data_IF_007704924017
#
_entry.id   IF_007704924017
#
_cell.length_a   1.000
_cell.length_b   1.000
_cell.length_c   1.000
_cell.angle_alpha   90.00
_cell.angle_beta   90.00
_cell.angle_gamma   90.00
#
_symmetry.space_group_name_H-M   'P 1'
#
loop_
_entity.id
_entity.type
_entity.pdbx_description
1 polymer ?
#
# COMPACT_ATOMS: atom_id res chain seq x y z
N UNK A 1 -1.23 7.49 34.91
CA UNK A 1 -1.59 7.33 33.84
C UNK A 1 0.01 6.76 33.10
N UNK A 2 0.61 5.85 32.86
CA UNK A 2 1.55 5.82 31.80
C UNK A 2 1.47 6.89 30.74
N UNK A 3 2.65 7.67 30.10
CA UNK A 3 2.47 8.34 29.24
C UNK A 3 2.38 7.88 27.55
N UNK A 4 1.87 9.09 26.92
CA UNK A 4 0.98 8.71 25.57
C UNK A 4 2.79 8.03 24.87
N UNK A 5 2.53 6.71 23.78
CA UNK A 5 3.83 6.34 23.15
C UNK A 5 3.55 6.55 22.08
N UNK A 6 4.26 6.52 20.68
CA UNK A 6 4.11 6.24 19.36
C UNK A 6 2.99 5.04 18.94
N UNK A 7 2.40 5.31 17.49
CA UNK A 7 1.05 5.08 17.54
C UNK A 7 2.25 3.22 17.32
N UNK A 8 3.48 2.91 16.16
CA UNK A 8 4.36 1.91 16.07
C UNK A 8 4.60 1.16 17.60
N UNK A 9 4.59 2.16 18.81
CA UNK A 9 5.17 1.09 19.50
C UNK A 9 4.16 0.68 20.28
N UNK A 10 3.08 0.95 20.49
CA UNK A 10 1.81 0.59 21.05
C UNK A 10 1.22 -0.42 20.16
N UNK A 11 0.90 -0.36 18.76
CA UNK A 11 0.69 -1.57 17.96
C UNK A 11 1.88 -3.35 18.10
N UNK A 12 3.14 -2.53 18.14
CA UNK A 12 3.86 -3.49 18.19
C UNK A 12 3.82 -4.14 19.87
N UNK A 13 3.36 -3.63 20.86
CA UNK A 13 2.97 -3.75 22.51
C UNK A 13 1.75 -4.84 21.98
N UNK A 14 0.93 -4.37 21.52
CA UNK A 14 -0.32 -5.53 21.42
C UNK A 14 0.01 -6.91 20.52
N UNK A 15 0.63 -6.35 19.58
CA UNK A 15 1.18 -7.60 19.35
C UNK A 15 2.09 -8.75 20.09
N UNK A 16 2.98 -8.55 20.65
CA UNK A 16 3.89 -8.90 21.52
C UNK A 16 2.52 -9.69 22.45
N UNK A 17 1.50 -8.98 22.88
CA UNK A 17 0.60 -9.33 24.15
C UNK A 17 0.02 -10.11 23.28
N UNK A 18 -0.58 -10.24 21.79
CA UNK A 18 -1.61 -10.77 21.64
C UNK A 18 -2.91 -10.35 22.38
N UNK A 19 -2.49 -8.96 21.82
CA UNK A 19 -3.95 -8.53 22.51
C UNK A 19 -5.64 -8.85 21.57
N UNK A 20 -6.50 -9.66 21.88
CA UNK A 20 -7.90 -10.22 21.07
C UNK A 20 -8.08 -8.68 20.95
N UNK A 21 -8.63 -8.43 20.09
CA UNK A 21 -9.51 -7.17 19.85
C UNK A 21 -8.86 -5.99 19.69
N UNK A 22 -7.78 -5.54 20.03
CA UNK A 22 -7.18 -4.65 20.42
C UNK A 22 -6.98 -3.74 18.52
N UNK A 23 -6.05 -2.27 19.00
CA UNK A 23 -6.01 -1.65 18.08
C UNK A 23 -5.05 -2.14 16.80
N UNK A 24 -4.29 -2.74 16.84
CA UNK A 24 -3.21 -3.72 16.13
C UNK A 24 -3.90 -4.93 15.81
N UNK A 25 -5.24 -5.57 16.24
CA UNK A 25 -5.28 -6.42 15.49
C UNK A 25 -6.61 -6.10 14.33
N UNK A 26 -7.05 -5.44 15.00
CA UNK A 26 -8.55 -4.18 14.27
C UNK A 26 -7.78 -3.54 12.74
N UNK A 27 -6.44 -3.57 13.23
CA UNK A 27 -5.72 -2.54 11.94
C UNK A 27 -5.40 -3.37 10.60
N UNK A 28 -4.76 -5.12 10.99
CA UNK A 28 -3.97 -5.14 10.83
C UNK A 28 -5.32 -6.23 10.16
N UNK A 29 -6.72 -6.82 10.67
CA UNK A 29 -7.57 -7.25 9.75
C UNK A 29 -8.42 -6.28 9.00
N UNK A 30 -8.37 -4.98 9.05
CA UNK A 30 -9.07 -4.20 8.13
C UNK A 30 -8.16 -3.53 7.19
N UNK A 31 -6.86 -3.34 6.97
CA UNK A 31 -5.95 -3.72 6.25
C UNK A 31 -6.04 -4.57 5.51
N UNK A 32 -5.58 -5.50 5.70
CA UNK A 32 -5.50 -6.90 4.56
C UNK A 32 -6.83 -7.17 3.82
N UNK A 33 -7.83 -6.93 4.40
CA UNK A 33 -8.80 -6.84 4.34
C UNK A 33 -9.26 -5.71 2.89
N UNK A 34 -9.50 -4.57 3.29
CA UNK A 34 -9.54 -3.58 2.31
C UNK A 34 -8.48 -3.24 1.39
N UNK A 35 -7.53 -3.88 1.44
CA UNK A 35 -6.69 -3.58 0.65
C UNK A 35 -6.10 -5.00 -0.30
N UNK A 36 -6.88 -6.26 -0.44
CA UNK A 36 -6.66 -7.66 -0.79
C UNK A 36 -8.02 -7.60 -1.43
N UNK A 37 -9.31 -6.85 -1.47
CA UNK A 37 -10.66 -6.80 -1.99
C UNK A 37 -10.01 -5.86 -3.34
N UNK A 38 -9.36 -4.94 -2.83
CA UNK A 38 -9.42 -3.74 -4.07
C UNK A 38 -8.47 -4.42 -5.15
N UNK A 39 -8.04 -5.90 -4.67
CA UNK A 39 -6.60 -6.34 -5.80
C UNK A 39 -7.57 -7.91 -6.68
N UNK A 40 -8.93 -7.90 -5.85
CA UNK A 40 -9.32 -9.04 -6.56
C UNK A 40 -9.87 -10.41 -5.80
N UNK A 41 -9.27 -10.23 -3.98
CA UNK A 41 -9.75 -11.45 -2.95
C UNK A 41 -11.28 -11.02 -2.96
N UNK A 42 -11.69 -12.35 -2.76
CA UNK A 42 -12.84 -12.72 -2.53
C UNK A 42 -13.21 -13.17 -0.99
N UNK A 43 -12.21 -13.60 -0.33
CA UNK A 43 -12.23 -13.35 1.63
C UNK A 43 -13.13 -12.11 1.85
N UNK A 44 -14.46 -12.74 2.40
CA UNK A 44 -15.31 -11.76 3.47
C UNK A 44 -13.94 -10.85 4.80
N UNK A 45 -14.53 -9.84 5.21
CA UNK A 45 -14.07 -9.62 6.50
C UNK A 45 -14.17 -10.58 7.84
N UNK A 46 -15.30 -11.08 7.85
CA UNK A 46 -15.17 -12.52 8.73
C UNK A 46 -14.28 -13.50 8.64
N UNK A 47 -14.25 -13.68 7.66
CA UNK A 47 -13.13 -14.92 6.99
C UNK A 47 -11.57 -14.77 6.95
N UNK A 48 -11.47 -13.20 6.89
CA UNK A 48 -9.97 -12.14 7.30
C UNK A 48 -9.42 -12.41 8.85
N UNK A 49 -11.04 -12.09 9.12
CA UNK A 49 -10.86 -11.76 10.51
C UNK A 49 -10.18 -13.57 11.36
N UNK A 50 -11.21 -14.56 10.62
CA UNK A 50 -11.07 -15.94 11.22
C UNK A 50 -9.51 -16.43 10.57
N UNK A 51 -9.24 -15.82 9.74
CA UNK A 51 -8.21 -16.49 9.11
C UNK A 51 -6.65 -15.83 10.04
N UNK A 52 -6.97 -14.62 10.80
CA UNK A 52 -5.88 -13.48 11.86
C UNK A 52 -6.03 -14.20 13.00
N UNK A 53 -7.37 -14.83 13.30
CA UNK A 53 -7.40 -15.34 14.93
C UNK A 53 -6.90 -16.83 15.06
N UNK A 54 -7.23 -17.40 14.10
CA UNK A 54 -7.35 -19.11 14.28
C UNK A 54 -6.55 -19.68 13.33
N UNK A 55 -5.65 -19.19 11.98
CA UNK A 55 -4.45 -19.66 11.40
C UNK A 55 -5.89 -20.45 10.24
N UNK A 56 -7.47 -20.69 10.15
CA UNK A 56 -7.96 -21.62 9.69
C UNK A 56 -9.62 -20.58 9.45
N UNK A 57 -10.16 -21.33 7.89
CA UNK A 57 -11.31 -20.98 7.31
C UNK A 57 -12.31 -21.73 7.84
N UNK A 58 -13.57 -21.27 8.12
CA UNK A 58 -14.56 -22.02 7.96
C UNK A 58 -15.52 -21.21 6.71
N UNK A 59 -15.91 -22.69 6.03
CA UNK A 59 -16.74 -22.43 4.91
C UNK A 59 -17.94 -22.07 5.16
N UNK A 60 -18.46 -20.86 4.77
CA UNK A 60 -19.82 -19.87 5.26
C UNK A 60 -20.76 -21.18 4.64
N UNK A 61 -20.98 -21.50 3.82
CA UNK A 61 -21.34 -22.71 3.22
C UNK A 61 -20.85 -23.76 2.20
N UNK A 62 -21.69 -24.92 2.06
CA UNK A 62 -21.12 -25.70 1.26
C UNK A 62 -20.48 -25.53 -0.38
N UNK A 63 -21.11 -24.23 -1.11
CA UNK A 63 -20.92 -23.82 -1.97
C UNK A 63 -19.89 -22.07 -2.47
N UNK A 64 -19.06 -22.25 -1.15
CA UNK A 64 -18.51 -20.79 -0.83
C UNK A 64 -17.44 -21.45 -1.36
N UNK A 65 -16.18 -20.96 -2.58
CA UNK A 65 -15.17 -21.60 -3.10
C UNK A 65 -14.47 -20.59 -2.70
N UNK A 66 -13.37 -21.10 -1.70
CA UNK A 66 -12.48 -20.40 -1.09
C UNK A 66 -11.21 -20.48 -1.97
N UNK A 67 -10.82 -19.61 -2.74
CA UNK A 67 -9.63 -19.29 -3.71
C UNK A 67 -8.39 -19.79 -2.30
N UNK A 68 -7.38 -20.75 -3.05
CA UNK A 68 -6.31 -21.13 -2.26
C UNK A 68 -5.22 -19.59 -2.07
N UNK A 69 -5.06 -19.16 -3.50
CA UNK A 69 -4.64 -17.74 -3.49
C UNK A 69 -4.79 -16.77 -2.85
N UNK A 70 -6.02 -16.78 -2.43
CA UNK A 70 -6.45 -15.44 -1.40
C UNK A 70 -6.09 -15.54 0.20
N UNK A 71 -6.06 -17.03 0.56
CA UNK A 71 -5.77 -17.50 1.85
C UNK A 71 -4.42 -16.79 2.05
N UNK A 72 -3.16 -17.56 1.32
CA UNK A 72 -2.02 -17.06 1.19
C UNK A 72 -1.81 -16.00 0.76
N UNK A 73 -2.24 -15.46 0.23
CA UNK A 73 -1.86 -13.34 0.24
C UNK A 73 -2.41 -13.07 0.83
N UNK A 74 -3.55 -13.07 1.50
CA UNK A 74 -3.81 -12.74 3.13
C UNK A 74 -2.98 -13.16 4.42
N UNK A 75 -2.60 -14.23 4.63
CA UNK A 75 -1.68 -14.73 5.33
C UNK A 75 -0.42 -13.93 5.11
N UNK A 76 0.10 -13.66 4.08
CA UNK A 76 1.39 -13.15 3.44
C UNK A 76 1.54 -11.62 4.01
N UNK A 77 0.21 -10.86 3.60
CA UNK A 77 0.03 -9.58 4.33
C UNK A 77 -0.15 -9.51 5.37
N UNK A 78 -0.60 -10.04 6.23
CA UNK A 78 -0.38 -10.37 7.81
C UNK A 78 1.10 -10.21 7.73
N UNK A 79 1.78 -11.41 7.45
CA UNK A 79 3.44 -11.14 7.80
C UNK A 79 4.23 -10.17 7.14
N UNK A 80 4.09 -9.68 6.05
CA UNK A 80 4.53 -8.25 5.74
C UNK A 80 4.02 -6.62 6.49
N UNK A 81 2.80 -6.82 6.92
CA UNK A 81 2.28 -6.04 7.96
C UNK A 81 3.17 -5.89 8.94
N UNK A 82 3.19 -6.97 9.64
CA UNK A 82 4.01 -7.13 10.96
C UNK A 82 5.78 -7.35 10.64
N UNK A 83 6.42 -7.59 10.17
CA UNK A 83 7.70 -7.09 9.01
C UNK A 83 8.13 -5.82 9.00
N UNK A 84 7.04 -4.85 8.56
CA UNK A 84 7.10 -3.35 8.25
C UNK A 84 7.26 -3.10 9.38
N UNK A 85 6.43 -3.23 10.42
CA UNK A 85 5.89 -2.66 11.97
C UNK A 85 7.49 -2.92 12.74
N UNK A 86 7.82 -3.91 12.45
CA UNK A 86 9.36 -3.92 12.99
C UNK A 86 10.73 -3.18 12.15
N UNK A 87 10.46 -3.06 11.16
CA UNK A 87 11.06 -1.80 10.38
C UNK A 87 10.78 -0.37 9.96
N UNK A 88 9.64 -0.09 10.65
CA UNK A 88 9.20 0.68 10.33
C UNK A 88 10.22 2.73 10.41
N UNK A 89 11.32 2.62 11.33
CA UNK A 89 12.35 3.62 10.85
C UNK A 89 13.66 3.48 9.99
N UNK A 90 13.59 2.20 9.41
CA UNK A 90 14.28 1.89 8.14
C UNK A 90 13.92 2.87 6.72
N UNK A 91 15.06 3.01 6.23
CA UNK A 91 14.22 4.02 5.15
C UNK A 91 14.05 3.30 3.95
N UNK A 92 12.94 3.66 3.22
CA UNK A 92 12.08 3.19 2.15
C UNK A 92 13.14 3.18 0.94
N UNK A 93 13.91 1.95 0.33
CA UNK A 93 14.64 1.84 -0.64
C UNK A 93 14.33 0.33 -1.28
N UNK A 94 15.28 0.09 -2.24
CA UNK A 94 14.57 -1.23 -3.20
C UNK A 94 14.95 -2.37 -2.19
N UNK A 95 15.92 -2.35 -1.26
CA UNK A 95 16.30 -3.92 -0.69
C UNK A 95 14.42 -4.30 -0.03
N UNK A 96 14.26 -3.12 0.43
CA UNK A 96 12.77 -2.93 1.39
C UNK A 96 11.83 -4.02 0.64
N UNK A 97 11.13 -2.74 -0.11
CA UNK A 97 10.13 -2.94 -1.36
C UNK A 97 10.08 -4.46 -2.07
N UNK A 98 11.35 -4.55 -1.91
CA UNK A 98 11.67 -6.12 -3.10
C UNK A 98 11.70 -7.30 -1.75
N UNK A 99 12.15 -6.95 -0.78
CA UNK A 99 11.58 -7.80 0.27
C UNK A 99 10.47 -8.17 0.94
N UNK A 100 9.38 -6.76 1.02
CA UNK A 100 7.98 -6.70 1.43
C UNK A 100 7.20 -7.27 -0.40
N UNK A 101 7.74 -7.40 -1.56
CA UNK A 101 6.99 -7.88 -2.13
C UNK A 101 7.63 -9.36 -2.58
N UNK A 102 8.88 -9.68 -2.11
CA UNK A 102 8.88 -11.52 -2.10
C UNK A 102 8.16 -12.12 -1.02
N UNK A 103 7.39 -11.52 0.05
CA UNK A 103 7.07 -12.04 1.47
C UNK A 103 5.79 -11.84 0.88
N UNK A 104 5.40 -10.46 0.33
CA UNK A 104 3.77 -10.74 -0.45
C UNK A 104 3.21 -12.00 -1.06
N UNK A 105 4.00 -12.26 -2.48
CA UNK A 105 3.48 -13.08 -3.29
C UNK A 105 4.02 -14.38 -2.64
N UNK A 106 4.93 -15.06 -1.47
CA UNK A 106 5.63 -16.21 -1.37
C UNK A 106 4.22 -17.51 -1.11
N UNK A 107 4.29 -18.57 -1.84
CA UNK A 107 3.71 -19.44 -1.96
C UNK A 107 2.58 -19.62 -2.94
N UNK A 108 2.00 -18.22 -3.59
CA UNK A 108 1.41 -18.42 -4.30
C UNK A 108 1.80 -18.73 -5.75
N UNK A 109 0.69 -18.88 -7.00
CA UNK A 109 0.89 -19.32 -7.86
C UNK A 109 1.97 -18.65 -8.68
N UNK A 110 2.16 -17.12 -8.31
CA UNK A 110 3.21 -16.22 -9.08
C UNK A 110 4.33 -16.09 -8.79
N UNK A 111 4.86 -16.77 -7.46
CA UNK A 111 6.02 -17.05 -7.10
C UNK A 111 6.57 -17.97 -8.40
N UNK A 112 6.49 -19.12 -8.61
CA UNK A 112 6.98 -19.89 -9.51
C UNK A 112 7.50 -19.50 -10.86
N UNK A 113 6.77 -18.65 -11.17
CA UNK A 113 6.64 -17.58 -12.70
C UNK A 113 7.64 -17.04 -13.06
N UNK A 114 8.85 -17.04 -13.55
CA UNK A 114 10.02 -16.34 -14.12
C UNK A 114 9.57 -14.71 -13.98
N UNK A 115 8.86 -14.55 -15.37
CA UNK A 115 8.09 -13.54 -15.71
C UNK A 115 7.83 -12.81 -14.76
N UNK A 116 7.29 -13.05 -13.51
CA UNK A 116 6.92 -12.18 -12.63
C UNK A 116 7.64 -11.54 -11.70
N UNK A 117 9.08 -12.57 -11.58
CA UNK A 117 10.30 -11.65 -10.94
C UNK A 117 9.79 -11.68 -9.21
N UNK A 118 9.02 -12.31 -8.97
CA UNK A 118 9.24 -12.00 -7.29
C UNK A 118 10.27 -11.47 -6.63
N UNK A 119 9.67 -10.62 -6.16
CA UNK A 119 10.94 -10.15 -4.89
C UNK A 119 12.04 -9.15 -5.89
N UNK A 120 11.50 -9.36 -7.42
CA UNK A 120 12.53 -8.30 -8.14
C UNK A 120 11.40 -7.05 -9.09
N UNK A 121 12.19 -6.16 -9.71
CA UNK A 121 11.11 -5.36 -10.88
C UNK A 121 10.99 -6.38 -11.72
N UNK A 122 9.65 -5.86 -12.51
CA UNK A 122 9.27 -6.20 -13.86
C UNK A 122 9.81 -5.94 -14.75
N UNK A 123 10.20 -7.48 -15.33
CA UNK A 123 11.04 -7.79 -16.62
C UNK A 123 10.23 -7.39 -18.09
N UNK A 124 9.04 -7.38 -17.85
CA UNK A 124 7.83 -7.12 -18.99
C UNK A 124 7.04 -5.60 -19.17
N UNK A 125 6.70 -5.19 -19.87
CA UNK A 125 5.90 -3.57 -19.86
C UNK A 125 4.71 -4.09 -18.99
N UNK A 126 3.72 -3.11 -18.43
CA UNK A 126 2.51 -3.43 -17.70
C UNK A 126 1.91 -1.86 -17.66
N UNK A 127 0.64 -2.56 -17.53
CA UNK A 127 -0.44 -0.97 -17.72
C UNK A 127 -1.36 -0.92 -16.61
N UNK A 128 -1.49 0.32 -16.13
CA UNK A 128 -2.40 0.37 -14.41
C UNK A 128 -4.10 0.14 -15.59
N UNK A 129 -4.66 -1.11 -15.50
CA UNK A 129 -5.77 -0.88 -16.40
C UNK A 129 -6.08 -0.95 -17.44
N UNK A 130 -5.72 -2.30 -18.49
CA UNK A 130 -6.48 -1.73 -19.51
C UNK A 130 -7.29 -1.20 -20.07
N UNK A 131 -8.22 -0.62 -20.20
CA UNK A 131 -9.10 0.38 -19.97
C UNK A 131 -8.73 1.70 -20.25
N UNK A 132 -7.79 2.42 -19.03
CA UNK A 132 -7.09 3.50 -19.49
C UNK A 132 -5.84 3.43 -19.87
N UNK A 133 -5.38 2.56 -19.96
CA UNK A 133 -4.27 2.22 -21.00
C UNK A 133 -3.07 3.09 -20.67
N UNK A 134 -3.38 3.34 -19.22
CA UNK A 134 -1.89 4.40 -18.24
C UNK A 134 -0.57 3.45 -18.62
N UNK A 135 0.34 3.48 -19.50
CA UNK A 135 1.63 3.11 -19.53
C UNK A 135 2.41 3.33 -18.72
N UNK A 136 2.65 2.53 -17.47
CA UNK A 136 4.06 3.21 -16.72
C UNK A 136 5.57 3.11 -17.14
N UNK A 137 6.01 2.88 -16.09
CA UNK A 137 7.53 2.96 -16.63
C UNK A 137 7.91 1.70 -17.17
N UNK A 138 9.03 1.24 -18.31
CA UNK A 138 9.44 -0.01 -18.75
C UNK A 138 10.36 -0.42 -17.81
N UNK A 139 10.53 -1.49 -18.18
CA UNK A 139 11.49 -2.10 -17.19
C UNK A 139 12.63 -1.60 -17.30
N UNK A 140 13.27 -1.40 -17.95
CA UNK A 140 14.63 -0.91 -18.19
C UNK A 140 14.89 0.65 -17.13
N UNK A 141 13.48 1.55 -17.29
CA UNK A 141 13.69 2.81 -16.50
C UNK A 141 12.65 2.73 -15.29
N UNK A 142 12.96 1.24 -15.05
CA UNK A 142 11.97 1.30 -12.90
C UNK A 142 13.27 1.75 -12.27
N UNK A 143 14.53 1.53 -12.25
CA UNK A 143 15.65 1.77 -11.37
C UNK A 143 15.62 3.27 -11.10
N UNK A 144 15.99 4.02 -12.16
CA UNK A 144 16.22 5.49 -12.27
C UNK A 144 14.61 6.20 -11.63
N UNK A 145 13.51 5.67 -11.80
CA UNK A 145 12.37 5.74 -11.27
C UNK A 145 11.57 5.70 -10.30
N UNK A 146 12.30 4.82 -9.61
CA UNK A 146 12.61 3.91 -8.08
C UNK A 146 13.12 4.82 -7.23
N UNK A 147 14.10 5.35 -7.85
CA UNK A 147 15.35 6.10 -7.14
C UNK A 147 14.63 8.07 -6.64
N UNK A 148 13.86 8.23 -7.79
CA UNK A 148 12.84 9.67 -7.87
C UNK A 148 11.59 9.20 -6.45
N UNK A 149 10.88 7.61 -6.40
CA UNK A 149 10.19 7.52 -5.17
C UNK A 149 10.95 7.45 -3.83
N UNK A 150 12.35 6.61 -3.85
CA UNK A 150 12.88 7.01 -2.35
C UNK A 150 13.14 8.19 -2.11
N UNK A 151 13.68 9.41 -3.12
CA UNK A 151 13.80 10.57 -2.39
C UNK A 151 12.80 11.35 -2.40
N UNK A 152 11.48 11.09 -2.70
CA UNK A 152 10.23 11.30 -1.85
C UNK A 152 10.04 11.03 -0.58
N UNK A 153 10.42 9.78 -0.32
CA UNK A 153 9.69 9.20 1.25
C UNK A 153 10.57 9.95 1.75
N UNK A 154 12.18 9.69 1.43
CA UNK A 154 13.33 9.49 2.26
C UNK A 154 12.92 11.43 2.82
N UNK A 155 12.31 12.70 2.21
CA UNK A 155 11.78 13.75 2.62
C UNK A 155 10.78 13.88 3.30
N UNK A 156 10.26 12.75 3.16
CA UNK A 156 8.30 12.64 3.46
C UNK A 156 8.32 13.92 4.84
N UNK A 157 7.74 14.58 4.94
CA UNK A 157 6.73 15.40 6.31
C UNK A 157 5.84 15.22 6.20
N UNK A 158 4.42 15.07 7.46
CA UNK A 158 3.40 15.01 7.55
C UNK A 158 2.70 16.26 6.86
N UNK A 159 2.62 16.21 5.64
CA UNK A 159 2.35 17.39 4.27
C UNK A 159 1.37 16.31 3.08
N UNK A 160 -0.31 16.67 3.70
CA UNK A 160 -1.10 15.91 2.72
C UNK A 160 -0.90 15.64 1.18
N UNK A 161 -0.74 16.86 0.71
CA UNK A 161 0.14 16.72 -0.59
C UNK A 161 1.34 15.87 -0.87
N UNK A 162 2.45 16.18 0.15
CA UNK A 162 3.75 15.50 -0.33
C UNK A 162 3.21 14.18 0.04
N UNK A 163 2.44 13.26 1.14
CA UNK A 163 2.15 11.88 0.90
C UNK A 163 1.02 11.38 0.11
N UNK A 164 0.34 12.23 -0.76
CA UNK A 164 -0.31 11.93 -1.72
C UNK A 164 0.01 11.99 -2.83
N UNK A 165 1.52 12.83 -2.90
CA UNK A 165 2.47 12.56 -4.20
C UNK A 165 3.68 11.36 -4.60
N UNK A 166 4.03 11.49 -2.81
CA UNK A 166 4.79 10.03 -2.85
C UNK A 166 4.12 8.71 -3.11
N UNK A 167 3.01 8.34 -2.67
CA UNK A 167 2.19 7.10 -3.15
C UNK A 167 2.17 7.32 -5.01
N UNK A 168 1.52 8.14 -5.41
CA UNK A 168 0.77 7.99 -6.71
C UNK A 168 2.31 7.96 -7.36
N UNK A 169 3.25 8.98 -6.96
CA UNK A 169 4.62 8.41 -7.79
C UNK A 169 5.00 6.65 -7.89
N UNK A 170 5.15 6.24 -6.72
CA UNK A 170 5.15 5.01 -6.19
C UNK A 170 3.92 4.41 -7.59
N UNK A 171 2.80 4.74 -7.48
CA UNK A 171 1.20 3.61 -8.13
C UNK A 171 1.90 3.58 -9.26
N UNK A 172 2.32 5.21 -10.11
CA UNK A 172 2.14 5.57 -11.34
C UNK A 172 3.65 4.47 -12.20
N UNK A 173 4.79 4.26 -11.38
CA UNK A 173 5.85 4.09 -11.95
C UNK A 173 5.62 2.46 -11.71
N UNK A 174 4.56 1.78 -11.03
CA UNK A 174 4.59 0.46 -11.13
C UNK A 174 5.26 -0.47 -11.14
N UNK A 175 6.65 -0.19 -10.15
CA UNK A 175 7.60 -1.17 -10.60
C UNK A 175 7.77 -2.91 -10.54
N UNK A 176 6.62 -3.48 -10.02
CA UNK A 176 6.45 -4.63 -10.05
C UNK A 176 5.51 -5.44 -10.95
N UNK A 177 5.62 -6.72 -11.35
CA UNK A 177 4.52 -7.12 -12.38
C UNK A 177 3.31 -7.53 -11.54
N UNK A 178 3.08 -7.37 -10.62
CA UNK A 178 1.81 -7.14 -9.50
C UNK A 178 1.76 -7.18 -8.17
N UNK A 179 0.80 -6.87 -7.52
CA UNK A 179 1.16 -6.35 -5.37
C UNK A 179 1.48 -5.08 -5.67
N UNK A 180 1.64 -4.16 -6.88
CA UNK A 180 2.11 -2.45 -6.63
C UNK A 180 0.80 -2.05 -5.37
N UNK A 181 -0.26 -2.15 -5.88
CA UNK A 181 -1.30 -1.54 -5.29
C UNK A 181 -1.33 -1.72 -3.78
N UNK A 182 -0.80 -3.32 -3.01
CA UNK A 182 -0.48 -3.78 -1.90
C UNK A 182 0.71 -2.87 -1.29
N UNK A 183 1.91 -3.31 -1.85
CA UNK A 183 3.15 -2.64 -1.58
C UNK A 183 2.84 -1.10 -1.22
N UNK A 184 2.42 -0.62 -1.86
CA UNK A 184 2.37 1.30 -1.93
C UNK A 184 1.06 1.69 -0.83
N UNK A 185 0.77 0.64 -1.07
CA UNK A 185 -0.30 1.06 0.53
C UNK A 185 0.48 1.06 1.61
N UNK A 186 1.39 -0.41 1.53
CA UNK A 186 2.00 -0.68 2.85
C UNK A 186 2.96 0.12 2.80
N UNK A 187 3.92 1.02 2.26
CA UNK A 187 5.05 1.69 1.89
C UNK A 187 4.49 2.91 2.98
N UNK A 188 3.10 3.60 2.04
CA UNK A 188 2.70 4.75 2.94
C UNK A 188 2.07 4.74 4.20
N UNK A 189 1.24 3.36 4.43
CA UNK A 189 1.21 3.13 6.11
C UNK A 189 2.49 3.24 6.89
N UNK A 190 3.60 2.54 6.68
CA UNK A 190 4.63 2.65 7.24
C UNK A 190 5.53 4.25 7.44
N UNK A 191 5.46 4.45 6.24
CA UNK A 191 6.12 6.03 6.38
C UNK A 191 5.40 7.00 7.51
N UNK A 192 3.80 6.99 7.21
CA UNK A 192 2.85 8.07 8.43
C UNK A 192 3.24 7.16 9.92
N UNK A 193 3.95 5.48 10.23
CA UNK A 193 4.12 5.45 11.47
C UNK A 193 5.47 5.96 11.23
N UNK A 194 6.40 5.99 10.65
CA UNK A 194 7.56 6.50 11.05
C UNK A 194 7.66 8.07 11.22
N UNK A 195 6.96 8.54 10.73
CA UNK A 195 6.54 10.22 10.86
C UNK A 195 5.77 10.46 12.56
N UNK A 196 5.70 9.31 13.27
CA UNK A 196 4.34 9.44 14.11
C UNK A 196 3.05 10.33 13.73
N UNK A 197 2.06 10.27 12.71
CA UNK A 197 1.30 10.89 12.12
C UNK A 197 0.28 9.66 12.09
N UNK A 198 -1.02 10.07 11.90
CA UNK A 198 -2.07 9.36 11.90
C UNK A 198 -1.98 8.28 10.42
N UNK A 199 -1.83 7.41 9.94
CA UNK A 199 -1.69 6.59 8.84
C UNK A 199 -3.29 6.30 7.87
N UNK A 200 -3.27 6.69 6.85
CA UNK A 200 -3.90 6.44 5.63
C UNK A 200 -4.52 4.79 5.74
N UNK A 201 -5.39 4.44 5.94
CA UNK A 201 -5.84 3.01 5.76
C UNK A 201 -7.60 2.73 4.67
N UNK A 202 -6.70 2.67 3.22
CA UNK A 202 -8.02 3.05 2.14
C UNK A 202 -8.95 1.85 2.33
N UNK A 203 -10.04 2.24 2.13
CA UNK A 203 -11.42 1.72 2.22
C UNK A 203 -11.85 1.19 1.34
N UNK A 204 -11.98 -0.02 1.04
CA UNK A 204 -12.30 -1.04 -0.18
C UNK A 204 -13.75 -0.45 -1.12
N UNK A 205 -14.36 0.46 0.12
CA UNK A 205 -15.60 0.64 -0.58
C UNK A 205 -15.54 1.95 -1.63
N UNK A 206 -14.59 2.68 -1.11
CA UNK A 206 -13.72 3.84 -1.78
C UNK A 206 -12.84 3.37 -2.59
N UNK A 207 -12.30 2.12 -3.22
CA UNK A 207 -11.71 1.79 -4.57
C UNK A 207 -11.70 3.04 -5.40
N UNK A 208 -12.95 2.86 -5.85
CA UNK A 208 -13.56 3.73 -7.55
C UNK A 208 -13.00 4.85 -7.53
N UNK A 209 -13.40 5.60 -6.45
CA UNK A 209 -12.44 6.83 -5.84
C UNK A 209 -11.04 7.25 -5.45
N UNK A 210 -10.51 6.25 -5.14
CA UNK A 210 -9.31 5.71 -4.91
C UNK A 210 -8.69 5.75 -6.41
N UNK A 211 -8.98 4.99 -7.09
CA UNK A 211 -8.12 4.32 -8.99
C UNK A 211 -8.90 5.64 -9.33
N UNK A 212 -9.81 6.72 -9.29
CA UNK A 212 -9.77 7.74 -10.54
C UNK A 212 -9.00 8.85 -10.04
N UNK A 213 -8.56 9.23 -8.66
CA UNK A 213 -8.21 10.05 -7.90
C UNK A 213 -6.08 9.47 -8.70
N UNK A 214 -5.81 8.72 -8.25
CA UNK A 214 -4.61 8.10 -8.92
C UNK A 214 -4.60 8.52 -10.25
N UNK A 215 -5.80 8.46 -10.95
CA UNK A 215 -5.77 8.60 -12.97
C UNK A 215 -5.26 10.21 -12.95
N UNK A 216 -6.31 10.88 -11.92
CA UNK A 216 -5.78 12.37 -12.22
C UNK A 216 -5.49 13.32 -11.51
N UNK A 217 -4.17 12.73 -10.70
CA UNK A 217 -3.39 13.35 -9.56
C UNK A 217 -2.66 14.07 -10.54
N UNK A 218 -1.94 14.20 -11.62
CA UNK A 218 -1.07 14.58 -12.71
C UNK A 218 -1.65 16.43 -12.78
N UNK A 219 -3.23 16.59 -12.99
CA UNK A 219 -4.40 17.33 -13.48
C UNK A 219 -5.10 18.27 -12.27
N UNK A 220 -5.51 17.01 -11.13
CA UNK A 220 -6.64 17.34 -9.71
C UNK A 220 -5.54 16.95 -8.61
N UNK A 221 -4.38 16.92 -8.36
CA UNK A 221 -4.21 16.44 -7.13
C UNK A 221 -5.11 16.32 -5.93
N UNK A 222 -5.97 16.73 -5.71
CA UNK A 222 -7.10 17.43 -4.92
C UNK A 222 -7.81 16.77 -4.42
N UNK A 223 -8.51 15.25 -5.18
CA UNK A 223 -8.71 14.35 -5.49
C UNK A 223 -8.28 12.99 -4.67
N UNK A 224 -7.28 12.95 -5.03
CA UNK A 224 -6.21 12.05 -3.65
C UNK A 224 -5.97 12.29 -2.41
N UNK A 225 -5.81 14.21 -2.80
CA UNK A 225 -5.23 14.28 -0.75
C UNK A 225 -6.11 14.11 -0.02
N UNK A 226 -7.31 14.56 -0.73
CA UNK A 226 -8.79 14.29 0.56
C UNK A 226 -9.05 13.50 0.52
N UNK A 227 -9.63 12.08 -0.34
CA UNK A 227 -9.53 11.41 -0.17
C UNK A 227 -8.34 10.71 1.15
N UNK A 228 -7.19 10.71 0.94
CA UNK A 228 -6.05 10.52 1.92
C UNK A 228 -6.62 11.05 3.22
N UNK A 229 -6.97 12.41 3.06
CA UNK A 229 -7.35 13.05 4.68
C UNK A 229 -8.64 12.05 5.05
N UNK A 230 -9.70 12.13 4.40
CA UNK A 230 -10.62 11.03 4.74
C UNK A 230 -10.63 9.48 5.67
N UNK A 231 -9.37 8.31 4.97
CA UNK A 231 -8.97 7.47 5.35
C UNK A 231 -8.13 7.85 6.48
N UNK A 232 -7.28 8.72 6.55
CA UNK A 232 -6.65 9.11 7.82
C UNK A 232 -7.50 9.53 8.81
N UNK A 233 -8.62 10.51 8.73
CA UNK A 233 -9.62 10.05 9.90
C UNK A 233 -10.54 9.36 10.49
N UNK A 234 -10.93 8.01 9.29
CA UNK A 234 -11.04 7.06 9.20
C UNK A 234 -10.29 6.26 10.73
N UNK A 235 -8.95 6.14 10.48
CA UNK A 235 -8.08 5.68 11.20
C UNK A 235 -8.12 6.61 12.25
N UNK A 236 -7.93 7.71 12.36
CA UNK A 236 -7.80 8.56 14.19
C UNK A 236 -8.94 8.01 14.34
N UNK A 237 -10.54 7.84 14.16
CA UNK A 237 -11.55 7.35 14.96
C UNK A 237 -11.06 5.99 15.54
N UNK A 238 -10.44 4.98 15.13
CA UNK A 238 -10.25 3.73 15.41
C UNK A 238 -9.40 3.69 16.67
N UNK A 239 -7.98 4.59 16.01
CA UNK A 239 -6.97 5.00 17.31
C UNK A 239 -7.74 5.70 18.48
N UNK A 240 -8.59 6.67 18.49
CA UNK A 240 -9.48 6.98 19.84
C UNK A 240 -10.28 6.07 20.19
N UNK A 241 -10.93 5.24 19.79
CA UNK A 241 -11.79 4.27 19.99
C UNK A 241 -11.00 3.19 20.68
N UNK A 242 -10.27 2.62 20.32
CA UNK A 242 -9.27 1.35 20.85
C UNK A 242 -8.20 2.02 21.72
N UNK A 243 -7.36 2.93 21.98
CA UNK A 243 -6.28 3.11 22.25
C UNK A 243 -6.58 4.57 23.28
N UNK A 244 -7.50 5.29 23.48
CA UNK A 244 -7.71 6.70 24.01
C UNK A 244 -6.92 6.86 25.00
N UNK A 245 -6.07 8.15 24.71
CA UNK A 245 -5.45 8.70 25.37
C UNK A 245 -3.48 7.85 25.24
N UNK A 246 -3.51 6.77 24.78
CA UNK A 246 -2.35 6.07 25.52
C UNK A 246 -1.35 6.13 23.65
N UNK A 247 -1.79 6.99 22.83
CA UNK A 247 -1.10 7.20 21.50
C UNK A 247 -0.78 8.52 21.36
N UNK A 248 0.50 9.55 21.17
CA UNK A 248 1.02 10.65 20.41
C UNK A 248 0.99 10.44 19.32
N UNK A 249 0.40 11.69 18.98
CA UNK A 249 0.83 11.41 17.25
C UNK A 249 0.37 13.04 16.35
N UNK A 250 0.94 13.50 15.36
CA UNK A 250 0.65 14.65 14.66
C UNK A 250 -0.20 14.28 13.72
N UNK A 251 -0.86 15.37 12.98
CA UNK A 251 -2.50 15.45 12.24
C UNK A 251 -2.27 16.28 11.77
N UNK A 252 -1.56 16.56 10.32
CA UNK A 252 -1.92 17.73 10.01
C UNK A 252 -2.81 17.57 8.59
N UNK A 253 -4.26 18.23 9.07
CA UNK A 253 -5.58 18.13 7.90
C UNK A 253 -5.08 19.49 7.55
N UNK A 254 -4.06 20.57 7.03
CA UNK A 254 -4.41 21.36 6.54
C UNK A 254 -3.33 21.23 4.63
N UNK A 255 -4.19 21.62 3.88
CA UNK A 255 -3.36 21.77 2.39
C UNK A 255 -4.09 22.70 1.46
N UNK A 256 -3.26 23.86 0.49
CA UNK A 256 -3.96 24.67 0.18
C UNK A 256 -3.76 24.21 -1.15
N UNK A 257 -5.23 23.79 -1.88
CA UNK A 257 -5.11 23.11 -3.95
C UNK A 257 -4.54 24.48 -4.00
N UNK A 258 -4.66 25.66 -3.95
CA UNK A 258 -3.88 26.85 -4.90
C UNK A 258 -2.49 26.83 -4.81
N UNK A 259 -1.65 26.51 -3.58
CA UNK A 259 -0.40 26.34 -4.19
C UNK A 259 0.27 25.15 -4.86
N UNK A 260 -0.42 24.43 -5.45
CA UNK A 260 -0.14 23.71 -6.67
C UNK A 260 0.13 24.00 -7.65
N UNK A 261 0.45 24.82 -8.34
CA UNK A 261 0.10 25.69 -9.99
C UNK A 261 0.64 25.41 -11.07
N UNK A 262 1.23 24.01 -10.91
CA UNK A 262 1.45 23.20 -12.04
C UNK A 262 1.46 21.59 -12.38
N UNK A 263 0.84 21.16 -13.59
CA UNK A 263 0.68 19.63 -13.76
C UNK A 263 1.86 18.75 -12.97
N UNK A 264 1.45 17.62 -12.37
CA UNK A 264 2.55 17.41 -11.50
C UNK A 264 2.30 15.97 -12.70
N UNK A 265 4.07 15.62 -13.06
CA UNK A 265 4.34 14.59 -14.13
C UNK A 265 5.21 13.62 -13.51
N UNK A 266 4.63 12.04 -14.02
CA UNK A 266 6.10 10.61 -13.95
C UNK A 266 6.74 11.06 -14.99
N UNK A 267 8.06 11.42 -15.10
CA UNK A 267 8.81 11.56 -16.35
C UNK A 267 8.94 10.40 -16.97
N UNK A 268 8.94 9.29 -16.60
CA UNK A 268 9.09 7.78 -16.71
C UNK A 268 7.69 7.50 -17.15
N UNK A 269 6.33 8.04 -17.24
CA UNK A 269 4.90 7.34 -17.81
C UNK A 269 4.42 8.25 -19.04
N UNK A 270 4.19 7.63 -19.83
CA UNK A 270 3.60 8.50 -20.83
C UNK A 270 2.18 7.44 -21.53
N UNK A 271 1.70 8.79 -22.58
CA UNK A 271 0.34 8.09 -22.92
C UNK A 271 0.10 6.61 -23.74
N UNK A 272 1.21 6.57 -24.52
CA UNK A 272 1.68 5.18 -25.66
C UNK A 272 3.62 5.10 -25.57
N UNK A 273 3.76 3.89 -25.65
CA UNK A 273 4.67 3.16 -25.88
C UNK A 273 5.04 3.26 -26.91
N UNK A 274 6.39 3.30 -28.00
CA UNK A 274 6.57 3.17 -29.35
C UNK A 274 6.77 1.66 -29.54
N UNK A 275 6.74 0.96 -30.77
CA UNK A 275 7.40 -0.34 -30.68
C UNK A 275 9.11 -0.55 -30.85
N UNK A 276 9.51 0.67 -31.27
CA UNK A 276 11.16 0.27 -30.73
C UNK A 276 11.44 0.36 -28.96
N UNK A 277 10.84 0.71 -28.53
CA UNK A 277 11.15 0.98 -26.72
C UNK A 277 10.67 -0.31 -26.46
N UNK A 278 9.47 -1.09 -26.90
CA UNK A 278 9.32 -2.59 -26.76
C UNK A 278 10.62 -3.27 -26.84
N UNK A 279 10.41 -2.83 -28.19
CA UNK A 279 11.83 -3.72 -28.88
C UNK A 279 13.24 -4.11 -28.50
N UNK A 280 13.46 -2.64 -27.60
CA UNK A 280 14.36 -2.19 -26.57
C UNK A 280 14.21 -3.23 -25.01
N UNK A 281 13.36 -3.08 -24.69
CA UNK A 281 12.94 -3.33 -23.30
C UNK A 281 12.78 -4.57 -23.23
N UNK A 282 12.67 -5.78 -24.33
CA UNK A 282 13.11 -6.93 -24.15
C UNK A 282 13.83 -7.81 -23.99
N UNK A 283 15.60 -6.76 -24.22
CA UNK A 283 16.80 -7.36 -25.17
C UNK A 283 17.74 -7.05 -23.43
N UNK A 284 17.53 -7.53 -22.77
CA UNK A 284 18.53 -7.22 -20.91
C UNK A 284 18.60 -8.54 -19.78
#
# INVERSE_FOLDING_TARGET
>A
MPEPVRLVTWLQREREQRADGGLYATTQILFSYNSNHMEGSTLSLEQTAQLFDTGALLPSNANNEIKADDVIETTNHFRVFDWMLDHVDEPVNRDMICTMHAMLKRGTRQELDPVRNVGGYKVLPNVISQLVGIHTALPKDVPAAMEHVFHLYASLTDDPYAIARAHWMFESTHPFSDGNGRIGRLVMFKELLRLDTIPALILDQHHNLYTRALTNFPDEPGYLVDLLLSERDHYQRLVRQLAPERISYTYNDQWDRSSVTASVRNPYVKDRWDEEELRRGTRS
#
